data_IF_832951270878
#
_entry.id   IF_832951270878
#
_cell.length_a   1.000
_cell.length_b   1.000
_cell.length_c   1.000
_cell.angle_alpha   90.00
_cell.angle_beta   90.00
_cell.angle_gamma   90.00
#
_symmetry.space_group_name_H-M   'P 1'
#
loop_
_entity.id
_entity.type
_entity.pdbx_description
1 polymer ?
#
# COMPACT_ATOMS: atom_id res chain seq x y z
N UNK A 1 7.74 -21.78 -93.84
CA UNK A 1 7.42 -20.59 -93.05
C UNK A 1 7.07 -21.31 -91.77
N UNK A 2 7.69 -21.60 -91.02
CA UNK A 2 7.38 -21.82 -89.65
C UNK A 2 7.45 -21.00 -88.68
N UNK A 3 7.13 -20.31 -87.90
CA UNK A 3 7.29 -19.07 -86.74
C UNK A 3 7.35 -19.94 -85.52
N UNK A 4 8.80 -19.69 -85.06
CA UNK A 4 8.82 -20.46 -83.48
C UNK A 4 8.96 -19.03 -82.48
N UNK A 5 7.54 -19.27 -81.36
CA UNK A 5 7.44 -18.55 -80.35
C UNK A 5 8.23 -19.11 -79.30
N UNK A 6 8.79 -17.91 -78.79
CA UNK A 6 9.47 -18.38 -77.77
C UNK A 6 8.65 -17.99 -76.82
N UNK A 7 8.72 -18.95 -75.45
CA UNK A 7 7.79 -18.41 -74.05
C UNK A 7 9.01 -18.10 -73.45
N UNK A 8 8.81 -17.28 -72.53
CA UNK A 8 9.20 -16.10 -71.32
C UNK A 8 8.91 -16.93 -70.29
N UNK A 9 9.63 -17.54 -69.70
CA UNK A 9 9.12 -17.70 -68.31
C UNK A 9 9.77 -17.34 -67.16
N UNK A 10 9.12 -16.30 -66.36
CA UNK A 10 9.19 -15.13 -65.84
C UNK A 10 9.10 -16.24 -64.18
N UNK A 11 10.39 -16.04 -63.50
CA UNK A 11 10.91 -16.70 -62.26
C UNK A 11 10.48 -15.67 -61.26
N UNK A 12 8.97 -16.14 -60.41
CA UNK A 12 8.65 -15.60 -59.37
C UNK A 12 9.95 -15.75 -58.47
N UNK A 13 10.75 -14.82 -57.32
CA UNK A 13 10.95 -15.70 -56.55
C UNK A 13 10.08 -14.77 -55.11
N UNK A 14 9.64 -15.60 -54.89
CA UNK A 14 9.04 -15.06 -53.31
C UNK A 14 9.90 -15.59 -52.15
N UNK A 15 9.98 -13.71 -51.55
CA UNK A 15 10.85 -13.61 -50.40
C UNK A 15 10.01 -13.66 -49.36
N UNK A 16 10.13 -15.22 -48.29
CA UNK A 16 9.79 -14.61 -47.15
C UNK A 16 10.07 -14.31 -46.21
N UNK A 17 9.74 -12.72 -46.22
CA UNK A 17 10.59 -12.03 -44.73
C UNK A 17 9.75 -13.03 -43.46
N UNK A 18 10.56 -13.32 -42.95
CA UNK A 18 10.20 -13.52 -40.85
C UNK A 18 10.46 -12.33 -40.45
N UNK A 19 9.09 -11.92 -40.10
CA UNK A 19 8.66 -11.28 -38.66
C UNK A 19 9.09 -12.08 -37.63
N UNK A 20 10.29 -11.41 -37.20
CA UNK A 20 10.46 -12.29 -35.55
C UNK A 20 9.96 -10.99 -34.56
N UNK A 21 8.86 -11.53 -34.48
CA UNK A 21 7.72 -11.19 -32.88
C UNK A 21 8.51 -11.10 -31.97
N UNK A 22 9.16 -10.21 -31.35
CA UNK A 22 9.97 -10.52 -29.84
C UNK A 22 8.40 -9.78 -29.21
N UNK A 23 7.91 -10.74 -28.52
CA UNK A 23 7.56 -10.51 -27.45
C UNK A 23 8.49 -9.59 -26.01
N UNK A 24 8.33 -8.44 -26.06
CA UNK A 24 8.78 -7.86 -24.69
C UNK A 24 7.51 -8.07 -24.23
N UNK A 25 7.80 -8.66 -23.05
CA UNK A 25 6.49 -8.61 -22.21
C UNK A 25 6.91 -7.37 -21.47
N UNK A 26 5.93 -6.63 -22.17
CA UNK A 26 5.26 -5.42 -21.10
C UNK A 26 4.78 -5.59 -19.89
N UNK A 27 6.03 -5.84 -18.64
CA UNK A 27 5.43 -5.76 -17.13
C UNK A 27 4.77 -4.55 -16.86
N UNK A 28 2.95 -4.45 -17.63
CA UNK A 28 2.50 -3.65 -16.91
C UNK A 28 2.80 -2.94 -15.95
N UNK A 29 3.65 -2.24 -15.85
CA UNK A 29 4.23 -0.67 -14.97
C UNK A 29 2.91 -0.53 -14.32
N UNK A 30 2.91 -1.43 -12.98
CA UNK A 30 1.55 -0.52 -11.71
C UNK A 30 1.08 1.14 -11.96
N UNK A 31 0.70 1.76 -12.56
CA UNK A 31 0.30 3.15 -12.31
C UNK A 31 0.82 3.22 -11.11
N UNK A 32 1.38 3.97 -10.48
CA UNK A 32 2.08 4.66 -9.48
C UNK A 32 1.58 5.80 -9.14
N UNK A 33 0.11 5.91 -9.75
CA UNK A 33 -0.05 7.41 -9.51
C UNK A 33 -0.50 8.12 -8.56
N UNK A 34 0.06 9.07 -7.85
CA UNK A 34 -0.67 9.73 -6.47
C UNK A 34 0.38 9.37 -5.53
N UNK A 35 1.32 8.28 -5.73
CA UNK A 35 2.38 7.97 -4.96
C UNK A 35 3.46 9.07 -4.35
N UNK A 36 3.62 9.42 -3.02
CA UNK A 36 4.52 10.33 -3.10
C UNK A 36 5.76 10.27 -1.64
N UNK A 37 5.62 8.68 -1.04
CA UNK A 37 6.37 8.04 -0.32
C UNK A 37 6.62 6.51 -1.23
N UNK A 38 7.54 5.91 -0.65
CA UNK A 38 7.86 4.73 -0.53
C UNK A 38 8.08 3.98 0.73
N UNK A 39 7.34 2.41 0.84
CA UNK A 39 7.46 1.67 2.89
C UNK A 39 9.15 1.54 2.74
N UNK A 40 9.81 1.64 3.82
CA UNK A 40 10.95 1.23 4.58
C UNK A 40 10.95 0.13 4.93
N UNK A 41 10.20 0.11 6.00
CA UNK A 41 9.69 -0.68 6.95
C UNK A 41 8.52 -0.34 8.18
N UNK A 42 7.61 -1.37 8.76
CA UNK A 42 7.09 -1.09 9.35
C UNK A 42 7.35 -1.15 10.78
N UNK A 43 7.45 -0.33 11.65
CA UNK A 43 8.00 -0.13 12.94
C UNK A 43 7.56 -0.68 14.16
N UNK A 44 6.04 -0.29 14.04
CA UNK A 44 5.11 -1.15 14.62
C UNK A 44 3.18 -1.09 14.34
N UNK A 45 2.60 -1.32 14.87
CA UNK A 45 1.34 -1.66 13.96
C UNK A 45 0.56 -0.13 13.15
N UNK A 46 1.28 0.89 14.03
CA UNK A 46 0.65 2.46 13.61
C UNK A 46 1.55 3.09 12.94
N UNK A 47 2.79 3.01 13.26
CA UNK A 47 4.07 3.70 13.02
C UNK A 47 5.11 3.11 11.92
N UNK A 48 4.63 3.68 10.63
CA UNK A 48 5.73 3.24 9.51
C UNK A 48 7.24 3.92 9.29
N UNK A 49 8.37 3.70 8.88
CA UNK A 49 9.25 4.05 8.41
C UNK A 49 9.07 4.49 6.85
N UNK A 50 9.18 5.44 6.20
CA UNK A 50 9.13 6.06 4.12
C UNK A 50 9.84 6.33 4.09
N UNK A 51 10.40 6.50 3.10
CA UNK A 51 11.11 7.37 2.39
C UNK A 51 10.41 8.56 1.34
N UNK A 52 10.45 9.67 1.59
CA UNK A 52 10.09 10.63 0.80
C UNK A 52 11.27 11.45 0.35
N UNK A 53 11.25 11.58 -1.06
CA UNK A 53 12.38 12.04 -2.13
C UNK A 53 13.70 11.77 -1.73
N UNK A 54 13.83 10.30 -1.20
CA UNK A 54 15.31 10.06 -0.59
C UNK A 54 15.68 9.87 0.66
N UNK A 55 14.72 10.93 1.77
CA UNK A 55 14.58 11.16 3.35
C UNK A 55 14.05 9.93 4.62
N UNK A 56 14.52 9.56 4.68
CA UNK A 56 13.57 8.48 5.66
C UNK A 56 12.97 9.13 6.81
N UNK A 57 11.89 9.29 6.47
CA UNK A 57 11.11 9.58 7.63
C UNK A 57 10.11 8.35 8.53
N UNK A 58 9.99 9.31 9.67
CA UNK A 58 8.69 8.10 10.77
C UNK A 58 7.49 9.00 10.67
N UNK A 59 6.61 7.86 10.24
CA UNK A 59 4.91 8.31 9.88
C UNK A 59 4.27 7.01 10.97
N UNK A 60 3.15 8.59 11.47
CA UNK A 60 2.36 7.89 12.67
C UNK A 60 1.32 7.93 11.87
N UNK A 61 0.42 6.81 11.63
CA UNK A 61 -0.62 6.38 11.19
C UNK A 61 -1.91 7.56 12.06
N UNK A 62 -2.57 8.58 11.71
CA UNK A 62 -3.54 9.25 12.61
C UNK A 62 -4.82 8.48 12.22
N UNK A 63 -5.77 8.65 13.19
CA UNK A 63 -6.70 8.07 13.63
C UNK A 63 -6.91 6.88 14.74
N UNK A 64 -6.09 6.07 15.02
CA UNK A 64 -5.67 4.93 15.08
C UNK A 64 -5.05 4.41 15.86
N UNK A 65 -4.85 3.74 17.17
CA UNK A 65 -4.24 2.85 18.06
C UNK A 65 -4.03 1.74 18.23
N UNK A 66 -2.50 1.20 17.64
CA UNK A 66 -2.13 -0.29 17.96
C UNK A 66 -2.29 -0.50 19.17
N UNK A 67 -2.08 -1.97 19.71
CA UNK A 67 -1.47 -2.13 20.93
C UNK A 67 0.36 -2.46 20.30
N UNK A 68 0.93 -1.81 21.81
CA UNK A 68 2.15 -1.73 21.77
C UNK A 68 3.42 -2.97 21.44
N UNK A 69 3.88 -2.71 20.44
CA UNK A 69 4.96 -3.46 20.94
C UNK A 69 6.53 -3.69 20.90
N UNK A 70 6.75 -2.26 20.54
CA UNK A 70 8.50 -1.66 20.60
C UNK A 70 8.57 -0.52 21.90
N UNK A 71 7.86 -0.46 22.30
CA UNK A 71 8.15 1.04 23.31
C UNK A 71 9.07 0.33 24.49
N UNK A 72 9.96 1.57 24.67
CA UNK A 72 10.95 1.07 25.94
C UNK A 72 10.28 1.38 27.14
N UNK A 73 10.56 0.03 27.98
CA UNK A 73 9.99 0.24 29.39
C UNK A 73 8.45 -0.49 29.37
N UNK A 74 8.00 -0.78 28.22
CA UNK A 74 6.11 -0.93 28.62
C UNK A 74 6.30 -2.65 27.62
N UNK A 75 5.29 -3.40 28.46
CA UNK A 75 5.72 -4.59 28.38
C UNK A 75 4.32 -4.73 27.08
N UNK A 76 5.20 -5.76 26.17
CA UNK A 76 4.20 -5.95 25.24
C UNK A 76 2.31 -6.11 24.88
N UNK A 77 2.05 -5.22 24.82
CA UNK A 77 0.67 -5.38 24.61
C UNK A 77 0.01 -7.04 23.89
N UNK A 78 -1.23 -7.19 24.46
CA UNK A 78 -2.23 -8.14 24.63
C UNK A 78 -2.35 -7.43 22.12
N UNK A 79 -3.04 -8.43 21.66
CA UNK A 79 -2.39 -8.71 20.29
C UNK A 79 -1.78 -7.34 19.50
N UNK A 80 -0.58 -7.16 20.36
CA UNK A 80 0.04 -6.26 19.75
C UNK A 80 0.98 -6.81 18.49
N UNK A 81 2.03 -7.83 18.53
CA UNK A 81 2.16 -9.34 17.47
C UNK A 81 1.59 -8.89 16.21
N UNK A 82 0.22 -9.39 16.59
CA UNK A 82 -1.03 -9.54 15.86
C UNK A 82 -1.32 -7.90 14.67
N UNK A 83 -0.77 -7.43 15.39
CA UNK A 83 -1.56 -5.81 14.69
C UNK A 83 0.04 -5.80 13.66
N UNK A 84 1.24 -5.45 14.59
CA UNK A 84 2.24 -5.04 13.59
C UNK A 84 2.87 -5.99 12.72
N UNK A 85 2.07 -7.35 12.90
CA UNK A 85 2.41 -8.41 11.62
C UNK A 85 0.92 -7.99 10.60
N UNK A 86 0.18 -7.70 10.92
CA UNK A 86 -0.89 -7.54 9.73
C UNK A 86 -0.72 -5.77 9.17
N UNK A 87 0.19 -5.15 9.62
CA UNK A 87 0.35 -3.68 9.21
C UNK A 87 1.68 -4.14 7.92
N UNK A 88 2.48 -4.72 8.48
CA UNK A 88 3.70 -5.55 7.82
C UNK A 88 3.16 -6.13 6.50
N UNK A 89 2.13 -6.75 6.40
CA UNK A 89 1.32 -7.66 4.86
C UNK A 89 0.87 -6.44 4.74
N UNK A 90 0.04 -5.39 5.02
CA UNK A 90 -0.61 -4.36 4.14
C UNK A 90 0.75 -3.58 3.31
N UNK A 91 1.46 -3.78 4.22
CA UNK A 91 2.46 -2.43 3.77
C UNK A 91 3.90 -2.90 3.99
N UNK A 92 4.23 -4.49 2.46
CA UNK A 92 5.70 -4.62 2.83
C UNK A 92 6.97 -3.59 2.11
N UNK A 93 7.90 -3.40 1.99
CA UNK A 93 9.30 -2.70 2.12
C UNK A 93 9.60 -2.34 0.49
N UNK A 94 9.15 -1.65 0.07
CA UNK A 94 9.12 -1.09 -1.18
C UNK A 94 7.37 -0.93 -2.05
N UNK A 95 6.81 -1.02 -1.10
CA UNK A 95 5.56 -0.40 -1.16
C UNK A 95 4.70 0.77 -1.50
N UNK A 96 4.84 1.31 -3.21
CA UNK A 96 4.40 2.86 -3.58
C UNK A 96 3.34 2.91 -2.47
N UNK A 97 3.15 4.11 -1.72
CA UNK A 97 2.04 4.87 -0.98
C UNK A 97 2.19 6.51 -1.11
N UNK A 98 0.74 6.57 -1.29
CA UNK A 98 0.40 8.03 -1.07
C UNK A 98 0.13 8.27 0.19
N UNK A 99 0.31 9.48 0.65
CA UNK A 99 0.13 9.78 2.37
C UNK A 99 -0.42 11.26 2.06
N UNK A 100 -1.67 11.22 3.02
CA UNK A 100 -2.10 12.42 2.91
C UNK A 100 -2.17 12.72 4.05
N UNK A 101 -1.69 14.47 4.57
CA UNK A 101 -1.83 15.01 5.52
C UNK A 101 -3.15 15.72 5.85
N UNK A 102 -3.37 16.30 7.43
CA UNK A 102 -4.45 16.16 7.89
C UNK A 102 -4.37 18.08 8.43
N UNK A 103 -4.59 18.63 9.55
CA UNK A 103 -4.57 20.08 9.77
C UNK A 103 -2.79 19.60 10.14
N UNK A 104 -1.90 19.11 11.13
CA UNK A 104 -1.15 19.10 11.86
C UNK A 104 -0.29 18.28 10.84
N UNK A 105 0.82 18.29 10.37
CA UNK A 105 1.61 17.39 9.76
C UNK A 105 2.73 16.91 10.98
N UNK A 106 2.92 16.63 11.94
CA UNK A 106 3.85 16.50 12.98
C UNK A 106 2.75 16.49 14.19
N UNK A 107 3.86 15.84 14.92
CA UNK A 107 3.39 15.31 16.40
C UNK A 107 4.68 15.83 17.06
N UNK A 108 4.43 15.75 18.37
CA UNK A 108 5.30 16.22 19.27
C UNK A 108 7.13 15.84 19.15
N UNK A 109 6.73 14.75 18.90
CA UNK A 109 7.88 13.63 18.74
C UNK A 109 8.79 13.31 17.28
N UNK A 110 8.09 14.56 16.39
CA UNK A 110 8.71 14.75 14.99
C UNK A 110 8.72 13.75 14.14
N UNK A 111 7.58 13.14 14.15
CA UNK A 111 7.18 12.05 13.60
C UNK A 111 5.84 12.47 12.35
N UNK A 112 6.01 12.36 10.86
CA UNK A 112 4.93 13.36 9.88
C UNK A 112 3.53 12.02 11.11
N UNK A 113 2.42 13.12 10.61
CA UNK A 113 1.27 12.19 10.91
C UNK A 113 0.46 12.03 9.42
N UNK A 114 -0.13 11.18 9.29
CA UNK A 114 -0.62 10.53 7.99
C UNK A 114 -2.14 9.86 7.83
N UNK A 115 -2.43 9.75 6.65
CA UNK A 115 -3.49 8.83 5.96
C UNK A 115 -2.58 8.18 5.07
N UNK A 116 -2.56 7.08 5.28
CA UNK A 116 -1.90 5.88 3.89
C UNK A 116 -3.04 5.34 3.00
N UNK A 117 -2.27 5.21 1.98
CA UNK A 117 -3.18 5.07 0.53
C UNK A 117 -2.21 4.03 0.06
N UNK A 118 -2.46 2.72 -0.63
CA UNK A 118 -1.58 1.80 -1.27
C UNK A 118 -1.72 2.75 -2.74
N UNK A 119 -0.69 2.90 -3.36
CA UNK A 119 -0.72 3.11 -4.92
C UNK A 119 -1.00 2.60 -5.68
N UNK A 120 -1.51 1.05 -5.50
CA UNK A 120 -1.38 0.03 -6.26
C UNK A 120 -3.14 -0.11 -6.46
N UNK A 121 -3.90 -0.41 -5.52
CA UNK A 121 -5.09 -0.79 -5.06
C UNK A 121 -6.02 0.72 -4.76
N UNK A 122 -5.38 1.47 -4.21
CA UNK A 122 -6.79 2.69 -3.34
C UNK A 122 -6.40 2.44 -1.97
N UNK A 123 -6.16 0.88 -1.50
CA UNK A 123 -6.49 0.75 -0.10
C UNK A 123 -5.89 1.48 1.18
N UNK A 124 -7.16 1.97 1.59
CA UNK A 124 -6.93 3.15 2.63
C UNK A 124 -6.57 2.42 3.96
N UNK A 125 -5.34 2.54 4.29
CA UNK A 125 -4.60 1.26 5.04
C UNK A 125 -4.74 1.99 7.10
N UNK A 126 -4.77 2.78 6.98
CA UNK A 126 -5.61 3.38 8.44
C UNK A 126 -6.50 2.67 8.75
N UNK A 127 -8.10 3.13 7.78
CA UNK A 127 -9.43 2.48 7.94
C UNK A 127 -8.90 0.73 8.14
N UNK A 128 -8.32 0.08 7.06
CA UNK A 128 -8.55 -1.16 7.22
C UNK A 128 -7.82 -1.67 8.54
N UNK A 129 -6.64 -1.19 9.03
CA UNK A 129 -6.54 -1.74 10.38
C UNK A 129 -7.09 -1.82 11.47
N UNK A 130 -8.21 -0.89 11.47
CA UNK A 130 -9.78 -0.82 12.50
C UNK A 130 -10.36 -1.38 12.19
N UNK A 131 -11.24 -1.46 10.71
CA UNK A 131 -12.01 -2.27 10.54
C UNK A 131 -11.93 -3.90 10.80
N UNK A 132 -10.32 -4.48 10.73
CA UNK A 132 -10.08 -6.05 10.89
C UNK A 132 -9.96 -6.00 12.38
N UNK A 133 -10.29 -5.31 12.97
CA UNK A 133 -10.00 -5.23 14.65
C UNK A 133 -8.42 -4.95 14.90
N UNK A 134 -7.62 -4.44 14.50
CA UNK A 134 -6.29 -4.70 14.61
C UNK A 134 -6.05 -3.01 15.34
N UNK A 135 -6.39 -2.22 15.50
CA UNK A 135 -6.72 -0.64 15.97
C UNK A 135 -7.48 -0.37 16.75
N UNK A 136 -7.59 0.22 18.03
CA UNK A 136 -8.30 0.90 18.73
C UNK A 136 -8.62 2.06 17.91
N UNK A 137 -9.68 3.47 18.25
CA UNK A 137 -9.70 4.98 17.47
C UNK A 137 -8.86 5.45 18.43
N UNK A 138 -8.10 5.99 18.07
CA UNK A 138 -7.38 7.65 18.89
C UNK A 138 -7.37 9.20 17.94
N UNK A 139 -8.25 9.26 18.30
CA UNK A 139 -8.74 11.12 17.68
C UNK A 139 -7.96 11.90 18.53
N UNK A 140 -7.18 12.53 17.71
CA UNK A 140 -6.26 14.10 18.21
C UNK A 140 -6.36 15.54 17.40
N UNK A 141 -7.45 16.05 17.51
CA UNK A 141 -7.55 16.89 16.90
C UNK A 141 -6.43 18.09 16.87
N UNK A 142 -6.20 19.04 15.47
CA UNK A 142 -7.19 19.03 14.81
C UNK A 142 -6.83 18.05 13.75
N UNK A 143 -6.56 17.11 13.97
CA UNK A 143 -6.63 15.76 12.75
C UNK A 143 -7.83 15.17 12.64
N UNK A 144 -9.07 15.12 11.84
CA UNK A 144 -10.23 14.93 12.44
C UNK A 144 -11.19 14.37 10.61
N UNK A 145 -9.93 14.51 9.64
CA UNK A 145 -11.34 14.45 8.27
C UNK A 145 -11.50 12.91 8.23
N UNK A 146 -11.17 12.06 8.76
CA UNK A 146 -11.93 10.95 8.74
C UNK A 146 -12.56 10.26 9.96
N UNK A 147 -12.84 10.79 11.35
CA UNK A 147 -13.47 10.35 12.48
C UNK A 147 -14.70 9.47 12.29
N UNK A 148 -15.64 10.55 11.15
CA UNK A 148 -16.86 9.53 11.27
C UNK A 148 -16.66 7.63 10.75
N UNK A 149 -15.66 7.66 9.34
CA UNK A 149 -15.39 6.74 8.91
C UNK A 149 -14.69 5.74 9.47
N UNK A 150 -13.91 6.26 10.44
CA UNK A 150 -12.90 5.10 11.42
C UNK A 150 -13.72 4.78 12.84
N UNK A 151 -14.98 5.77 13.35
CA UNK A 151 -16.12 5.34 14.40
C UNK A 151 -16.73 4.31 13.52
N UNK A 152 -17.56 4.57 12.39
CA UNK A 152 -18.27 3.26 12.19
C UNK A 152 -17.73 2.10 11.88
N UNK A 153 -16.14 2.24 11.37
CA UNK A 153 -15.57 0.80 10.92
C UNK A 153 -15.01 0.19 12.58
N UNK A 154 -14.77 1.00 13.32
CA UNK A 154 -14.47 0.61 15.01
C UNK A 154 -15.59 -0.22 15.43
N UNK A 155 -16.31 0.51 15.83
CA UNK A 155 -18.25 -0.20 15.59
C UNK A 155 -18.11 -1.36 15.30
N UNK A 156 -18.10 -1.90 13.84
CA UNK A 156 -18.88 -2.85 13.48
C UNK A 156 -17.28 -3.75 13.79
N UNK A 157 -16.42 -3.91 13.61
CA UNK A 157 -15.18 -4.36 14.26
C UNK A 157 -15.35 -5.16 15.50
N UNK A 158 -15.56 -4.62 16.75
CA UNK A 158 -16.32 -4.93 18.01
C UNK A 158 -17.39 -5.77 18.14
N UNK A 159 -18.48 -5.23 17.40
CA UNK A 159 -19.53 -5.55 16.99
C UNK A 159 -19.70 -6.94 16.54
N UNK A 160 -18.26 -7.26 15.65
CA UNK A 160 -18.24 -8.41 14.92
C UNK A 160 -17.54 -9.57 15.95
N UNK A 161 -16.90 -9.06 17.13
CA UNK A 161 -16.05 -9.31 17.91
C UNK A 161 -14.76 -10.09 17.37
N UNK A 162 -13.99 -8.73 16.03
CA UNK A 162 -12.98 -8.82 15.27
C UNK A 162 -11.37 -9.04 15.97
N UNK A 163 -10.41 -9.31 15.72
CA UNK A 163 -8.89 -9.03 16.16
C UNK A 163 -8.82 -8.66 18.07
N UNK A 164 -8.48 -7.55 17.92
CA UNK A 164 -8.49 -7.23 19.38
C UNK A 164 -9.77 -7.25 20.73
N UNK A 165 -10.86 -7.53 19.98
CA UNK A 165 -11.99 -7.10 20.78
C UNK A 165 -12.61 -8.63 21.32
N UNK A 166 -11.56 -9.71 20.55
CA UNK A 166 -12.21 -11.14 20.70
C UNK A 166 -10.86 -11.56 21.28
N UNK A 167 -9.29 -11.56 21.29
CA UNK A 167 -8.51 -11.87 21.61
C UNK A 167 -7.98 -11.17 23.09
N UNK A 168 -8.07 -9.93 23.48
CA UNK A 168 -8.23 -8.65 24.74
C UNK A 168 -9.46 -8.58 25.98
N UNK A 169 -10.20 -9.80 25.25
CA UNK A 169 -11.74 -9.61 26.52
C UNK A 169 -11.10 -10.38 27.38
N UNK A 170 -10.40 -10.00 28.48
CA UNK A 170 -10.11 -10.87 29.48
C UNK A 170 -10.21 -9.86 31.14
#
# INVERSE_FOLDING_TARGET
MRRHLIALTAAVTLAVAAVSSACTGDEAAVSRDGANATVVRVVDGDTVQVDIDGQREKLRLIGIDTPETVKPDTPVQCYGPEASAFTKQLLPEGTAVRIERDVEARDDYGRLLGYVYRADDGLFVNLEIVAQGYAALLTFPPNVAHVDEFVAAARAAERANLGLWSACSG
#
